data_IF_314209952079
#
_entry.id   IF_314209952079
#
_cell.length_a   1.000
_cell.length_b   1.000
_cell.length_c   1.000
_cell.angle_alpha   90.00
_cell.angle_beta   90.00
_cell.angle_gamma   90.00
#
_symmetry.space_group_name_H-M   'P 1'
#
loop_
_entity.id
_entity.type
_entity.pdbx_description
1 polymer ?
#
# COMPACT_ATOMS: atom_id res chain seq x y z
N UNK A 1 -10.69 11.12 -7.43
CA UNK A 1 -9.48 11.84 -6.39
C UNK A 1 -8.46 11.54 -6.33
N UNK A 2 -7.25 12.55 -6.33
CA UNK A 2 -5.99 12.07 -6.55
C UNK A 2 -5.03 11.33 -5.16
N UNK A 3 -4.28 10.76 -5.31
CA UNK A 3 -4.18 9.73 -3.89
C UNK A 3 -2.63 10.56 -3.29
N UNK A 4 -2.79 10.95 -1.73
CA UNK A 4 -1.87 11.42 -1.27
C UNK A 4 -0.56 11.41 -1.79
N UNK A 5 0.40 10.91 -2.18
CA UNK A 5 1.87 11.03 -3.09
C UNK A 5 1.38 10.14 -4.61
N UNK A 6 1.96 10.77 -5.57
CA UNK A 6 2.27 10.13 -6.74
C UNK A 6 3.71 10.00 -7.46
N UNK A 7 3.69 9.21 -8.62
CA UNK A 7 4.62 9.58 -9.07
C UNK A 7 5.61 10.47 -9.11
N UNK A 8 7.05 10.81 -8.94
CA UNK A 8 7.83 12.42 -8.36
C UNK A 8 7.42 13.36 -7.62
N UNK A 9 6.52 12.81 -6.98
CA UNK A 9 6.21 13.97 -5.98
C UNK A 9 7.21 13.65 -4.60
N UNK A 10 7.91 15.39 -4.33
CA UNK A 10 8.95 15.21 -3.20
C UNK A 10 7.86 15.41 -1.63
N UNK A 11 8.38 14.34 -0.83
CA UNK A 11 7.98 13.81 0.40
C UNK A 11 8.61 13.96 1.46
N UNK A 12 9.05 15.41 1.50
CA UNK A 12 10.28 15.79 2.78
C UNK A 12 11.20 14.84 3.38
N UNK A 13 11.50 13.26 2.95
CA UNK A 13 12.41 12.66 3.61
C UNK A 13 14.12 12.83 2.82
N UNK A 14 14.67 11.89 3.85
CA UNK A 14 16.05 12.28 3.60
C UNK A 14 16.55 11.07 1.69
N UNK A 15 17.24 11.70 1.06
CA UNK A 15 17.61 10.80 -0.23
C UNK A 15 18.35 9.18 0.16
N UNK A 16 17.93 8.00 -0.04
CA UNK A 16 17.64 8.25 -1.58
C UNK A 16 15.63 8.48 -1.86
N UNK A 17 15.11 7.95 -0.52
CA UNK A 17 13.35 8.43 -0.74
C UNK A 17 13.10 9.84 -0.60
N UNK A 18 13.59 10.93 -1.21
CA UNK A 18 12.99 11.77 -0.81
C UNK A 18 12.37 12.52 -1.87
N UNK A 19 11.85 11.56 -3.01
CA UNK A 19 10.93 11.44 -4.22
C UNK A 19 10.38 9.70 -4.22
N UNK A 20 9.23 9.86 -4.68
CA UNK A 20 8.58 8.68 -5.05
C UNK A 20 8.44 8.28 -6.33
N UNK A 21 9.23 6.93 -7.04
CA UNK A 21 9.94 6.83 -8.11
C UNK A 21 8.68 7.17 -9.04
N UNK A 22 9.40 7.72 -10.45
CA UNK A 22 8.40 7.63 -11.28
C UNK A 22 7.93 6.63 -11.89
N UNK A 23 8.29 5.30 -11.92
CA UNK A 23 8.48 3.89 -12.54
C UNK A 23 7.18 3.23 -11.49
N UNK A 24 6.75 3.73 -10.43
CA UNK A 24 5.55 3.50 -9.67
C UNK A 24 4.61 3.10 -10.38
N UNK A 25 4.23 1.58 -10.12
CA UNK A 25 3.15 1.38 -10.89
C UNK A 25 1.80 1.13 -10.06
N UNK A 26 1.52 1.26 -9.00
CA UNK A 26 0.54 1.83 -7.89
C UNK A 26 0.79 1.94 -6.88
N UNK A 27 0.16 2.61 -5.67
CA UNK A 27 0.45 3.41 -4.34
C UNK A 27 -0.40 2.62 -3.15
N UNK A 28 0.18 2.53 -2.08
CA UNK A 28 -0.09 1.75 -1.36
C UNK A 28 0.17 2.63 0.47
N UNK A 29 -0.92 3.20 0.52
CA UNK A 29 -1.02 4.45 2.03
C UNK A 29 -1.23 3.74 3.18
N UNK A 30 -0.43 3.34 4.22
CA UNK A 30 -0.97 2.76 5.32
C UNK A 30 -0.79 3.59 6.98
N UNK A 31 -2.21 4.06 6.95
CA UNK A 31 -2.48 5.23 7.97
C UNK A 31 -2.98 4.34 9.11
N UNK A 32 -2.54 4.76 10.55
CA UNK A 32 -2.67 4.66 11.80
C UNK A 32 -1.77 2.92 12.41
N UNK A 33 -1.31 2.65 11.24
CA UNK A 33 -0.87 0.94 12.13
C UNK A 33 0.42 1.13 12.47
N UNK A 34 1.27 1.76 11.74
CA UNK A 34 3.16 2.01 11.92
C UNK A 34 3.49 4.09 12.44
N UNK A 35 4.47 3.60 13.01
CA UNK A 35 5.60 4.93 12.86
C UNK A 35 5.55 5.24 11.53
N UNK A 36 5.77 6.30 11.08
CA UNK A 36 6.48 6.95 9.59
C UNK A 36 7.57 5.91 8.96
N UNK A 37 6.83 5.00 7.95
CA UNK A 37 8.00 4.05 7.54
C UNK A 37 7.73 4.41 5.89
N UNK A 38 8.69 4.01 4.92
CA UNK A 38 8.49 3.99 3.62
C UNK A 38 9.34 2.89 2.67
N UNK A 39 8.65 2.24 2.05
CA UNK A 39 8.98 1.22 1.00
C UNK A 39 9.56 -0.20 2.29
N UNK A 40 10.45 -0.62 1.88
CA UNK A 40 10.39 -1.87 2.67
C UNK A 40 11.05 -1.96 4.07
N UNK A 41 11.17 -0.67 4.55
CA UNK A 41 10.93 -0.43 5.70
C UNK A 41 9.94 -0.02 6.56
N UNK A 42 8.83 0.02 6.00
CA UNK A 42 7.62 -0.81 6.13
C UNK A 42 7.60 -2.13 6.67
N UNK A 43 8.55 -3.17 6.33
CA UNK A 43 8.84 -4.38 6.86
C UNK A 43 8.19 -5.36 5.79
N UNK A 44 8.03 -6.89 5.74
CA UNK A 44 7.56 -7.17 4.14
C UNK A 44 6.45 -7.28 4.06
N UNK A 45 5.53 -6.18 4.14
CA UNK A 45 4.40 -5.85 3.34
C UNK A 45 5.00 -4.68 2.35
N UNK A 46 5.78 -4.08 3.18
CA UNK A 46 6.60 -3.24 2.03
C UNK A 46 7.49 -3.59 0.80
N UNK A 47 8.34 -5.00 1.56
CA UNK A 47 9.68 -5.92 0.31
C UNK A 47 8.22 -6.34 -0.53
N UNK A 48 7.15 -7.04 -0.27
CA UNK A 48 6.27 -6.92 -1.12
C UNK A 48 5.83 -5.94 -2.39
N UNK A 49 5.62 -4.79 -1.89
CA UNK A 49 5.03 -3.94 -3.17
C UNK A 49 5.77 -3.08 -3.71
N UNK A 50 7.47 -3.04 -3.04
CA UNK A 50 8.08 -2.52 -4.29
C UNK A 50 8.93 -3.69 -5.08
N UNK A 51 8.58 -5.05 -4.43
CA UNK A 51 9.25 -6.17 -5.37
C UNK A 51 7.93 -6.20 -6.76
N UNK A 52 7.01 -5.57 -6.70
CA UNK A 52 5.41 -5.58 -7.23
C UNK A 52 5.49 -4.18 -8.24
N UNK A 53 6.64 -3.13 -8.27
CA UNK A 53 6.96 -2.13 -8.95
C UNK A 53 6.23 -1.35 -8.30
N UNK A 54 5.64 -1.19 -6.84
CA UNK A 54 4.79 -0.29 -6.36
C UNK A 54 5.61 0.77 -5.26
N UNK A 55 4.86 1.32 -5.01
CA UNK A 55 5.28 2.95 -3.95
C UNK A 55 4.49 1.92 -2.53
N UNK A 56 5.20 2.30 -1.17
CA UNK A 56 3.85 2.41 -0.31
C UNK A 56 4.82 3.32 1.04
N UNK A 57 3.96 4.02 1.52
CA UNK A 57 4.22 5.12 2.39
C UNK A 57 3.09 4.59 3.53
N UNK A 58 4.05 5.05 5.32
CA UNK A 58 3.15 4.50 6.34
C UNK A 58 3.18 5.47 7.29
N UNK A 59 2.51 5.85 8.02
CA UNK A 59 1.87 7.23 8.41
C UNK A 59 1.13 7.00 9.52
N UNK A 60 1.72 7.12 11.09
CA UNK A 60 0.92 6.92 12.33
C UNK A 60 0.09 7.93 12.56
N UNK A 61 0.24 9.30 12.62
CA UNK A 61 -0.42 11.10 12.83
C UNK A 61 -0.83 10.91 11.10
N UNK A 62 -2.11 10.98 11.10
CA UNK A 62 -2.86 11.15 10.56
C UNK A 62 -3.12 13.07 10.25
N UNK A 63 -1.94 13.69 10.62
CA UNK A 63 -2.29 15.16 10.96
C UNK A 63 -3.62 16.30 9.58
N UNK A 64 -3.95 16.65 10.64
CA UNK A 64 -5.13 17.80 9.60
C UNK A 64 -4.97 17.93 7.85
N UNK A 65 -3.75 17.59 7.33
CA UNK A 65 -3.57 18.98 6.05
C UNK A 65 -3.37 17.87 4.97
N UNK A 66 -3.06 16.22 4.97
CA UNK A 66 -3.35 15.62 4.06
C UNK A 66 -4.66 14.79 4.14
N UNK A 67 -5.65 15.06 2.74
CA UNK A 67 -6.56 14.58 2.40
C UNK A 67 -6.11 12.98 1.99
N UNK A 68 -6.36 11.84 2.39
CA UNK A 68 -6.26 10.61 1.86
C UNK A 68 -7.36 10.08 1.19
N UNK A 69 -8.39 11.19 1.06
CA UNK A 69 -9.31 10.30 0.15
C UNK A 69 -10.41 9.96 1.72
N UNK A 70 -10.71 10.87 1.95
CA UNK A 70 -11.56 10.63 3.51
C UNK A 70 -12.79 11.61 3.73
N UNK A 71 -12.41 12.68 2.88
CA UNK A 71 -13.41 13.95 3.10
C UNK A 71 -15.01 12.87 2.75
N UNK A 72 -15.62 12.74 3.44
CA UNK A 72 -17.21 12.77 3.26
C UNK A 72 -17.44 11.66 3.35
N UNK A 73 -16.96 10.20 3.51
CA UNK A 73 -16.50 9.19 4.41
C UNK A 73 -16.56 9.19 6.16
N UNK A 74 -18.04 9.13 6.35
CA UNK A 74 -18.55 9.27 7.76
C UNK A 74 -17.49 8.58 8.99
N UNK A 75 -16.14 8.31 8.84
CA UNK A 75 -14.77 7.57 8.81
C UNK A 75 -13.93 8.25 10.25
N UNK A 76 -13.96 7.57 10.80
CA UNK A 76 -12.66 7.82 12.07
C UNK A 76 -11.66 7.67 12.05
N UNK A 77 -11.09 8.70 11.47
CA UNK A 77 -9.55 8.23 10.82
C UNK A 77 -8.87 8.33 12.30
N UNK A 78 -9.16 8.60 13.19
CA UNK A 78 -7.88 8.86 14.36
C UNK A 78 -8.35 7.75 14.52
N UNK A 79 -8.98 6.95 15.19
CA UNK A 79 -9.44 5.46 15.60
C UNK A 79 -8.78 4.12 15.15
N UNK A 80 -8.73 4.13 13.83
CA UNK A 80 -8.83 2.99 13.06
C UNK A 80 -7.58 3.00 12.27
N UNK A 81 -7.00 2.03 11.59
CA UNK A 81 -5.71 1.42 10.89
C UNK A 81 -6.37 1.41 9.43
N UNK A 82 -5.99 2.33 8.84
CA UNK A 82 -6.35 1.95 7.13
C UNK A 82 -5.40 1.93 6.20
N UNK A 83 -5.74 0.56 5.30
CA UNK A 83 -5.07 0.84 3.77
C UNK A 83 -5.41 1.09 3.10
N UNK A 84 -5.17 2.37 1.92
CA UNK A 84 -5.71 2.76 0.74
C UNK A 84 -4.63 2.66 -0.58
N UNK A 85 -4.85 1.79 -1.67
CA UNK A 85 -4.45 1.38 -2.60
C UNK A 85 -4.88 2.62 -4.05
N UNK A 86 -3.96 3.10 -4.81
CA UNK A 86 -4.20 3.92 -5.88
C UNK A 86 -3.39 3.35 -6.79
N UNK A 87 -3.65 3.18 -8.57
CA UNK A 87 -3.67 3.16 -9.49
C UNK A 87 -2.39 4.23 -9.69
N UNK A 88 -1.48 3.47 -11.11
CA UNK A 88 -0.52 4.51 -11.85
C UNK A 88 -0.47 6.04 -11.97
N UNK A 89 -2.19 6.16 -12.20
CA UNK A 89 -2.39 8.02 -12.16
C UNK A 89 -2.84 8.40 -10.79
N UNK A 90 -2.68 7.74 -9.47
CA UNK A 90 -3.02 8.32 -8.39
C UNK A 90 -4.70 8.10 -7.93
N UNK A 91 -5.42 7.43 -8.79
CA UNK A 91 -6.37 7.35 -8.56
C UNK A 91 -6.73 6.01 -7.51
N UNK A 92 -7.28 6.73 -6.26
CA UNK A 92 -7.86 5.19 -5.31
C UNK A 92 -8.26 4.63 -6.03
N UNK A 93 -8.18 3.58 -5.76
CA UNK A 93 -8.91 2.08 -6.51
C UNK A 93 -9.37 0.66 -5.30
N UNK A 94 -8.78 1.48 -3.74
CA UNK A 94 -9.28 0.48 -2.94
C UNK A 94 -9.30 1.22 -1.74
N UNK A 95 -9.73 1.15 -0.54
CA UNK A 95 -10.04 1.32 1.06
C UNK A 95 -9.93 0.14 1.90
N UNK A 96 -9.25 -0.39 2.67
CA UNK A 96 -9.58 -1.40 3.97
C UNK A 96 -9.29 -0.59 5.39
N UNK A 97 -10.38 -0.50 5.19
CA UNK A 97 -10.31 -0.13 7.19
C UNK A 97 -10.48 -1.05 7.72
N UNK A 98 -9.30 -0.85 9.03
CA UNK A 98 -9.13 -1.75 9.96
C UNK A 98 -7.84 -2.78 9.52
N UNK A 99 -7.24 -2.50 8.09
CA UNK A 99 -6.38 -3.50 7.74
C UNK A 99 -4.83 -2.48 8.20
N UNK A 100 -3.89 -3.83 8.54
CA UNK A 100 -2.60 -2.89 8.41
C UNK A 100 -1.77 -3.65 7.45
N UNK A 101 -0.33 -2.97 7.60
CA UNK A 101 0.58 -3.23 6.53
C UNK A 101 0.71 -5.00 6.52
N UNK A 102 0.47 -5.64 7.57
CA UNK A 102 0.74 -6.93 7.88
C UNK A 102 -0.67 -7.86 6.51
N UNK A 103 -1.75 -6.97 6.14
CA UNK A 103 -2.58 -7.40 5.35
C UNK A 103 -2.72 -7.17 4.26
N UNK A 104 -1.31 -6.01 3.68
CA UNK A 104 -1.32 -5.78 2.10
C UNK A 104 -1.22 -6.98 1.10
N UNK A 105 -0.42 -7.86 1.17
CA UNK A 105 0.08 -8.90 0.13
C UNK A 105 -1.98 -9.86 0.01
N UNK A 106 -2.89 -9.74 1.12
CA UNK A 106 -3.96 -10.23 0.55
C UNK A 106 -4.98 -9.56 -0.16
N UNK A 107 -4.50 -7.87 0.44
CA UNK A 107 -5.14 -6.75 -0.43
C UNK A 107 -4.93 -6.85 -2.02
N UNK A 108 -3.48 -7.15 -2.09
CA UNK A 108 -2.84 -7.03 -3.25
C UNK A 108 -3.31 -8.39 -4.32
N UNK A 109 -3.81 -8.78 -3.52
CA UNK A 109 -4.18 -10.17 -4.15
C UNK A 109 -5.89 -9.89 -5.12
N UNK A 110 -6.72 -8.78 -4.36
CA UNK A 110 -7.62 -8.42 -5.13
C UNK A 110 -7.47 -7.30 -6.17
N UNK A 111 -5.95 -7.15 -6.24
CA UNK A 111 -5.86 -5.85 -7.17
C UNK A 111 -5.12 -6.26 -8.02
N UNK A 112 -5.05 -7.49 -8.81
CA UNK A 112 -4.16 -8.22 -9.95
C UNK A 112 -4.08 -7.67 -11.16
N UNK A 113 -4.96 -6.62 -11.34
CA UNK A 113 -5.19 -5.54 -12.55
C UNK A 113 -4.07 -5.11 -12.00
N UNK A 114 -3.14 -4.38 -11.48
CA UNK A 114 -2.52 -3.83 -11.34
C UNK A 114 -1.03 -3.57 -11.47
N UNK A 115 -0.70 -5.04 -11.68
CA UNK A 115 0.78 -5.57 -11.86
C UNK A 115 0.32 -6.97 -12.78
N UNK A 116 1.71 -6.96 -13.04
CA UNK A 116 1.41 -8.79 -14.29
C UNK A 116 1.02 -9.87 -13.60
N UNK A 117 0.92 -10.68 -13.51
CA UNK A 117 0.37 -11.92 -12.87
C UNK A 117 1.83 -12.67 -13.05
N UNK A 118 3.14 -12.66 -14.05
CA UNK A 118 4.28 -12.84 -13.69
C UNK A 118 4.96 -12.33 -12.34
N UNK A 119 4.92 -10.67 -12.15
CA UNK A 119 5.28 -10.10 -11.41
C UNK A 119 4.29 -11.05 -9.72
N UNK A 120 3.20 -10.79 -9.70
CA UNK A 120 3.08 -11.34 -8.56
C UNK A 120 2.97 -12.90 -8.20
N UNK A 121 3.33 -13.62 -8.79
CA UNK A 121 3.78 -14.81 -9.16
C UNK A 121 5.50 -15.06 -8.19
N UNK A 122 6.21 -14.49 -9.43
CA UNK A 122 7.89 -14.37 -8.60
C UNK A 122 7.93 -13.84 -7.23
N UNK A 123 6.94 -12.24 -7.01
CA UNK A 123 7.11 -11.84 -5.69
C UNK A 123 6.36 -12.26 -5.01
N UNK A 124 5.32 -13.36 -4.70
CA UNK A 124 4.93 -14.18 -3.71
C UNK A 124 5.84 -15.29 -3.12
N UNK A 125 6.61 -15.92 -4.23
CA UNK A 125 7.64 -16.79 -3.68
C UNK A 125 8.35 -16.74 -2.73
N UNK A 126 8.96 -15.54 -2.54
CA UNK A 126 9.88 -14.61 -1.72
C UNK A 126 9.41 -13.96 -0.63
N UNK A 127 7.66 -14.42 -0.43
CA UNK A 127 7.65 -14.45 0.64
C UNK A 127 7.01 -15.71 1.68
N UNK A 128 7.55 -15.52 3.50
CA UNK A 128 7.47 -16.04 3.75
C UNK A 128 6.27 -17.38 3.73
N UNK A 129 6.40 -19.00 3.82
CA UNK A 129 5.38 -19.58 3.54
C UNK A 129 3.86 -19.31 4.13
N UNK A 130 4.24 -19.10 5.77
CA UNK A 130 3.02 -18.57 6.52
C UNK A 130 2.33 -17.44 5.72
N UNK A 131 2.50 -16.54 4.86
CA UNK A 131 1.94 -15.30 3.95
C UNK A 131 1.07 -16.45 2.89
N UNK A 132 1.91 -17.38 1.96
CA UNK A 132 1.24 -18.14 1.42
C UNK A 132 0.07 -19.45 2.01
N UNK A 133 0.35 -19.50 2.53
CA UNK A 133 -0.89 -20.94 3.43
C UNK A 133 -2.07 -20.27 3.18
N UNK A 134 -2.74 -19.52 3.42
CA UNK A 134 -4.24 -19.15 3.21
C UNK A 134 -4.36 -19.28 1.24
N UNK A 135 -3.35 -19.41 0.41
CA UNK A 135 -3.55 -20.04 -0.56
C UNK A 135 -5.19 -21.08 -0.96
N UNK A 136 -4.94 -21.75 -0.15
CA UNK A 136 -5.73 -23.40 -0.50
C UNK A 136 -6.92 -23.00 -0.06
N UNK A 137 -7.90 -21.92 0.75
CA UNK A 137 -8.96 -21.86 1.22
C UNK A 137 -10.24 -21.11 0.39
N UNK A 138 -9.08 -20.63 -0.70
CA UNK A 138 -10.89 -19.48 -1.40
C UNK A 138 -10.82 -20.03 -2.82
N UNK A 139 -10.13 -20.67 -3.38
CA UNK A 139 -10.74 -21.09 -4.76
C UNK A 139 -11.84 -22.28 -4.72
N UNK A 140 -12.83 -21.83 -4.30
CA UNK A 140 -13.99 -22.55 -4.85
C UNK A 140 -15.15 -21.51 -5.03
N UNK A 141 -15.54 -20.87 -6.04
CA UNK A 141 -16.86 -21.03 -6.87
C UNK A 141 -16.53 -20.64 -7.89
#
# INVERSE_FOLDING_TARGET
MPAAEKANDYIGWAPPYDRVPEESKFFVYSLGDKTMCISDDCGMGGYFVECLGGWISGYKDIGEVIDYGFGGVGFDIDAQKIITIADKDGKIVGIYPGASIKNIYYILRNHRNLVSDDDFEGCSDLLPERWNIFTSLFYRF
#
